data_IF_872763578992
#
_entry.id   IF_872763578992
#
_cell.length_a   1.000
_cell.length_b   1.000
_cell.length_c   1.000
_cell.angle_alpha   90.00
_cell.angle_beta   90.00
_cell.angle_gamma   90.00
#
_symmetry.space_group_name_H-M   'P 1'
#
loop_
_entity.id
_entity.type
_entity.pdbx_description
1 polymer ?
#
# COMPACT_ATOMS: atom_id res chain seq x y z
N UNK A 1 18.81 -5.50 11.23
CA UNK A 1 17.80 -6.31 10.63
C UNK A 1 17.69 -6.90 9.34
N UNK A 2 17.57 -7.97 9.29
CA UNK A 2 17.63 -8.34 7.86
C UNK A 2 16.19 -8.67 7.07
N UNK A 3 15.77 -7.95 5.73
CA UNK A 3 14.35 -8.37 5.56
C UNK A 3 14.63 -8.57 4.35
N UNK A 4 13.38 -9.79 4.03
CA UNK A 4 13.04 -10.47 2.24
C UNK A 4 11.70 -9.32 2.12
N UNK A 5 11.87 -8.83 0.81
CA UNK A 5 10.81 -8.41 0.02
C UNK A 5 10.45 -9.07 -1.27
N UNK A 6 9.26 -9.55 -1.24
CA UNK A 6 9.07 -10.27 -2.17
C UNK A 6 7.55 -10.82 -2.47
N UNK A 7 7.00 -10.86 -4.15
CA UNK A 7 5.76 -10.82 -4.37
C UNK A 7 5.10 -11.58 -3.27
N UNK A 8 3.40 -11.42 -3.34
CA UNK A 8 2.47 -12.08 -2.06
C UNK A 8 2.57 -13.44 -3.05
N UNK A 9 1.70 -14.18 -2.40
CA UNK A 9 0.99 -15.21 -2.96
C UNK A 9 -0.08 -16.11 -1.93
N UNK A 10 -0.72 -17.12 -2.94
CA UNK A 10 -1.94 -17.31 -2.39
C UNK A 10 -1.26 -18.27 -0.88
N UNK A 11 -0.39 -18.81 -0.33
CA UNK A 11 0.33 -18.57 0.79
C UNK A 11 0.20 -17.81 1.78
N UNK A 12 0.20 -16.69 1.15
CA UNK A 12 0.14 -15.69 2.37
C UNK A 12 -1.08 -14.53 2.74
N UNK A 13 -2.14 -15.25 2.36
CA UNK A 13 -3.22 -14.50 2.31
C UNK A 13 -3.85 -14.58 3.71
N UNK A 14 -3.59 -15.42 4.63
CA UNK A 14 -3.92 -15.38 6.12
C UNK A 14 -3.44 -14.17 6.85
N UNK A 15 -1.93 -14.37 6.63
CA UNK A 15 -0.98 -13.34 7.39
C UNK A 15 -1.12 -11.62 6.53
N UNK A 16 -1.18 -11.31 5.43
CA UNK A 16 -1.98 -10.57 4.45
C UNK A 16 -3.18 -9.91 5.11
N UNK A 17 -3.93 -10.77 5.40
CA UNK A 17 -5.23 -10.57 5.67
C UNK A 17 -5.15 -9.54 7.72
N UNK A 18 -4.52 -10.83 8.42
CA UNK A 18 -3.85 -10.38 9.35
C UNK A 18 -3.46 -8.80 9.52
N UNK A 19 -2.50 -8.47 8.71
CA UNK A 19 -1.95 -7.12 8.29
C UNK A 19 -2.85 -6.32 8.19
N UNK A 20 -4.07 -6.03 6.63
CA UNK A 20 -5.09 -5.57 6.73
C UNK A 20 -5.58 -4.81 7.90
N UNK A 21 -5.81 -5.70 8.34
CA UNK A 21 -7.05 -5.66 10.11
C UNK A 21 -5.91 -4.67 10.76
N UNK A 22 -4.72 -5.06 10.95
CA UNK A 22 -3.80 -3.79 11.50
C UNK A 22 -3.53 -2.30 11.20
N UNK A 23 -4.04 -2.14 10.05
CA UNK A 23 -4.45 -1.20 9.11
C UNK A 23 -5.38 -0.42 8.97
N UNK A 24 -6.31 -1.41 8.78
CA UNK A 24 -8.05 -1.37 8.95
C UNK A 24 -8.52 -2.00 10.10
N UNK A 25 -8.39 -1.27 11.37
CA UNK A 25 -8.86 -2.30 12.72
C UNK A 25 -10.40 -1.87 12.68
N UNK A 26 -10.94 -0.97 12.51
CA UNK A 26 -12.34 -0.51 12.40
C UNK A 26 -13.41 -1.43 11.34
N UNK A 27 -12.72 -2.13 10.69
CA UNK A 27 -13.05 -2.32 8.86
C UNK A 27 -13.46 -3.63 9.74
N UNK A 28 -15.09 -3.74 8.87
CA UNK A 28 -15.36 -5.20 9.25
C UNK A 28 -14.33 -6.44 8.10
N UNK A 29 -14.23 -7.88 8.49
CA UNK A 29 -13.59 -8.95 8.14
C UNK A 29 -13.81 -9.41 6.60
N UNK A 30 -14.80 -9.16 6.37
CA UNK A 30 -15.48 -9.21 5.24
C UNK A 30 -15.03 -8.27 4.00
N UNK A 31 -15.15 -6.94 4.18
CA UNK A 31 -14.37 -6.02 3.37
C UNK A 31 -12.68 -6.16 2.74
N UNK A 32 -12.00 -7.11 4.01
CA UNK A 32 -10.96 -7.34 4.04
C UNK A 32 -10.54 -8.38 3.29
N UNK A 33 -11.18 -9.46 3.39
CA UNK A 33 -10.70 -10.24 2.99
C UNK A 33 -11.47 -11.43 1.63
N UNK A 34 -12.55 -10.60 1.01
CA UNK A 34 -13.29 -10.94 -0.20
C UNK A 34 -12.61 -10.56 -1.68
N UNK A 35 -11.85 -9.66 -1.40
CA UNK A 35 -10.96 -9.52 -2.95
C UNK A 35 -9.57 -10.03 -2.85
N UNK A 36 -8.61 -10.46 -2.22
CA UNK A 36 -7.71 -11.05 -1.72
C UNK A 36 -7.49 -12.20 -3.22
N UNK A 37 -8.01 -12.59 -3.38
CA UNK A 37 -7.51 -14.09 -4.79
C UNK A 37 -7.65 -12.90 -6.17
N UNK A 38 -8.32 -11.99 -5.88
CA UNK A 38 -9.22 -10.56 -7.11
C UNK A 38 -7.65 -10.01 -7.56
N UNK A 39 -7.23 -9.87 -6.26
CA UNK A 39 -6.08 -8.58 -6.19
C UNK A 39 -4.95 -9.55 -6.86
N UNK A 40 -4.62 -10.83 -6.16
CA UNK A 40 -3.20 -11.92 -6.63
C UNK A 40 -3.79 -11.91 -8.32
N UNK A 41 -4.61 -11.93 -8.47
CA UNK A 41 -4.84 -12.67 -10.30
C UNK A 41 -4.79 -11.15 -11.25
N UNK A 42 -4.31 -10.13 -10.18
CA UNK A 42 -4.69 -9.04 -11.52
C UNK A 42 -3.36 -8.31 -12.00
N UNK A 43 -3.41 -8.37 -13.20
CA UNK A 43 -2.08 -7.82 -13.91
C UNK A 43 -1.72 -6.28 -13.56
N UNK A 44 -2.99 -5.33 -12.91
CA UNK A 44 -2.55 -4.29 -13.09
C UNK A 44 -2.72 -3.66 -11.72
N UNK A 45 -2.77 -5.18 -10.44
CA UNK A 45 -2.50 -4.95 -9.26
C UNK A 45 -0.84 -5.75 -8.63
N UNK A 46 -0.29 -4.99 -7.68
CA UNK A 46 0.89 -5.84 -7.22
C UNK A 46 0.80 -5.61 -5.65
N UNK A 47 0.55 -7.14 -5.08
CA UNK A 47 1.20 -6.98 -3.61
C UNK A 47 2.39 -7.56 -3.19
N UNK A 48 3.17 -6.65 -2.63
CA UNK A 48 4.55 -7.04 -2.13
C UNK A 48 4.30 -7.05 -0.39
N UNK A 49 5.38 -8.39 -0.19
CA UNK A 49 5.27 -8.60 1.48
C UNK A 49 6.59 -8.51 1.77
N UNK A 50 7.02 -8.54 3.54
CA UNK A 50 8.38 -8.41 3.58
C UNK A 50 8.21 -9.06 4.77
N UNK A 51 9.15 -10.22 4.97
CA UNK A 51 9.44 -11.20 5.96
C UNK A 51 11.11 -11.11 6.72
N UNK A 52 10.60 -11.34 8.10
CA UNK A 52 11.19 -11.38 8.97
C UNK A 52 12.55 -12.14 8.79
N UNK A 53 13.78 -12.70 9.30
CA UNK A 53 14.71 -13.62 8.95
C UNK A 53 14.41 -14.50 9.72
N UNK A 54 13.34 -14.79 10.14
CA UNK A 54 12.64 -16.24 10.42
C UNK A 54 11.30 -16.28 9.62
N UNK A 55 11.23 -15.83 8.32
CA UNK A 55 10.54 -16.00 7.81
C UNK A 55 8.71 -15.32 8.12
N UNK A 56 8.64 -14.82 8.71
CA UNK A 56 7.36 -13.95 9.40
C UNK A 56 7.27 -13.24 8.45
N UNK A 57 6.19 -12.69 7.73
CA UNK A 57 5.35 -11.08 7.37
C UNK A 57 5.24 -10.59 8.60
N UNK A 58 5.72 -8.99 8.10
CA UNK A 58 6.08 -8.52 8.72
C UNK A 58 5.65 -6.81 8.33
N UNK A 59 5.76 -6.63 6.86
CA UNK A 59 4.62 -5.57 6.41
C UNK A 59 4.73 -6.23 5.00
N UNK A 60 3.40 -4.98 3.99
CA UNK A 60 2.92 -5.60 2.98
C UNK A 60 2.80 -3.69 2.60
N UNK A 61 3.21 -3.87 1.14
CA UNK A 61 2.54 -2.77 0.72
C UNK A 61 1.52 -3.46 -0.88
N UNK A 62 0.16 -2.43 -1.42
CA UNK A 62 -0.27 -2.64 -2.43
C UNK A 62 -0.02 -1.85 -3.29
N UNK A 63 -0.40 -1.92 -4.53
CA UNK A 63 -0.21 -0.94 -5.70
C UNK A 63 -1.33 -1.47 -6.77
N UNK A 64 -1.58 -0.42 -7.20
CA UNK A 64 -2.64 -0.79 -8.44
C UNK A 64 -2.05 0.43 -9.57
N UNK A 65 -2.89 0.04 -10.80
CA UNK A 65 -3.20 1.37 -11.69
C UNK A 65 -4.45 1.93 -11.89
N UNK A 66 -4.49 3.19 -11.81
CA UNK A 66 -5.27 3.86 -12.05
C UNK A 66 -5.45 4.84 -12.93
N UNK A 67 -6.50 5.38 -14.17
CA UNK A 67 -6.79 6.26 -14.99
C UNK A 67 -5.91 7.53 -14.70
N UNK A 68 -6.37 8.02 -13.32
CA UNK A 68 -6.36 9.63 -12.49
C UNK A 68 -5.92 9.19 -11.05
N UNK A 69 -4.95 10.21 -10.68
CA UNK A 69 -4.53 10.35 -9.28
C UNK A 69 -4.60 11.72 -9.61
N UNK A 70 -5.06 11.98 -7.89
CA UNK A 70 -5.17 13.88 -7.80
C UNK A 70 -3.64 14.49 -7.87
N UNK A 71 -3.87 15.70 -8.81
CA UNK A 71 -2.20 16.11 -9.11
C UNK A 71 -1.42 15.59 -9.73
N UNK A 72 -2.06 14.66 -10.44
CA UNK A 72 -1.21 13.84 -11.71
C UNK A 72 -1.57 14.28 -12.90
N UNK A 73 -0.68 14.26 -13.90
CA UNK A 73 -0.61 15.26 -15.29
C UNK A 73 -0.61 13.69 -16.27
N UNK A 74 -0.61 12.32 -15.74
CA UNK A 74 -0.56 11.45 -16.86
C UNK A 74 -1.10 10.82 -16.87
N UNK A 75 -1.30 9.15 -17.30
CA UNK A 75 -2.14 8.44 -17.26
C UNK A 75 -1.69 7.00 -18.14
N UNK A 76 -1.61 6.03 -17.37
CA UNK A 76 -2.26 5.76 -16.14
C UNK A 76 -1.27 6.21 -14.80
N UNK A 77 -1.35 6.06 -14.00
CA UNK A 77 -0.67 6.53 -12.79
C UNK A 77 -0.63 5.14 -11.90
N UNK A 78 0.42 4.72 -11.34
CA UNK A 78 0.38 4.05 -10.01
C UNK A 78 -0.04 4.47 -8.72
N UNK A 79 -0.53 3.44 -8.08
CA UNK A 79 -1.17 4.03 -6.84
C UNK A 79 -1.20 2.79 -5.35
N UNK A 80 -0.44 3.60 -4.19
CA UNK A 80 -0.28 2.75 -3.00
C UNK A 80 -1.71 2.76 -2.63
N UNK A 81 -2.19 1.84 -2.36
CA UNK A 81 -3.55 1.78 -2.09
C UNK A 81 -4.00 1.10 -0.77
N UNK A 82 -2.32 0.24 0.00
CA UNK A 82 -2.24 0.04 1.38
C UNK A 82 -0.56 -0.24 1.25
N UNK A 83 -0.17 0.53 2.70
CA UNK A 83 0.93 0.27 3.30
C UNK A 83 1.00 0.01 4.20
N UNK A 84 1.69 -0.69 4.93
CA UNK A 84 1.62 -1.22 6.15
C UNK A 84 3.08 -2.15 6.77
N UNK A 85 3.60 -1.32 7.79
CA UNK A 85 4.12 -2.19 8.68
C UNK A 85 4.19 -2.32 10.31
N UNK A 86 4.06 -3.66 10.57
CA UNK A 86 4.23 -3.90 12.00
C UNK A 86 4.83 -2.82 13.30
N UNK A 87 4.02 -2.10 13.52
CA UNK A 87 4.35 -1.34 14.96
C UNK A 87 5.95 -1.60 15.17
N UNK A 88 6.23 -2.85 16.12
CA UNK A 88 7.41 -2.97 16.79
C UNK A 88 8.67 -2.66 15.65
N UNK A 89 8.29 -2.90 14.32
CA UNK A 89 9.34 -2.66 12.98
C UNK A 89 9.56 -1.72 12.53
N UNK A 90 8.95 -0.30 12.96
CA UNK A 90 9.19 0.59 12.38
C UNK A 90 9.99 1.62 12.22
N UNK A 91 10.70 2.81 11.33
CA UNK A 91 11.91 2.91 12.09
C UNK A 91 12.99 2.68 11.23
N UNK A 92 12.77 1.36 10.51
CA UNK A 92 14.06 0.33 10.19
C UNK A 92 14.42 0.39 8.32
N UNK A 93 13.48 1.89 8.11
CA UNK A 93 13.31 1.86 6.33
C UNK A 93 13.01 0.73 5.48
N UNK A 94 12.22 -0.32 6.22
CA UNK A 94 11.20 -1.31 5.38
C UNK A 94 10.10 -0.98 4.73
N UNK A 95 9.53 0.15 5.54
CA UNK A 95 8.20 1.05 4.65
C UNK A 95 8.92 1.58 3.56
N UNK A 96 10.06 2.81 3.26
CA UNK A 96 10.56 3.27 2.46
C UNK A 96 11.34 2.32 1.01
N UNK A 97 11.78 1.17 1.66
CA UNK A 97 11.92 -0.07 0.69
C UNK A 97 10.67 -0.56 -0.28
N UNK A 98 9.80 -0.72 0.51
CA UNK A 98 8.16 -1.39 0.16
C UNK A 98 7.49 -0.19 -0.70
N UNK A 99 7.73 0.87 -0.80
CA UNK A 99 7.70 1.88 -1.76
C UNK A 99 8.71 1.74 -2.73
N UNK A 100 9.57 1.79 -2.61
CA UNK A 100 10.33 1.42 -3.76
C UNK A 100 10.43 0.74 -4.61
N UNK A 101 10.00 -0.28 -4.38
CA UNK A 101 9.68 -1.68 -4.97
C UNK A 101 7.94 -1.77 -5.61
N UNK A 102 7.69 -1.02 -5.21
CA UNK A 102 5.92 -0.47 -5.43
C UNK A 102 5.85 0.52 -6.96
N UNK A 103 7.18 1.29 -6.84
CA UNK A 103 7.17 2.17 -7.63
C UNK A 103 8.15 1.65 -8.73
N UNK A 104 8.99 0.41 -8.33
CA UNK A 104 9.24 0.05 -9.77
C UNK A 104 8.37 -0.57 -10.27
N UNK A 105 7.87 -0.80 -9.77
CA UNK A 105 6.75 -2.29 -10.19
C UNK A 105 5.88 -0.74 -10.85
N UNK A 106 5.50 0.04 -10.74
CA UNK A 106 4.62 0.96 -11.84
C UNK A 106 5.75 1.70 -12.99
N UNK A 107 6.38 1.63 -12.65
CA UNK A 107 7.66 2.18 -13.76
C UNK A 107 7.72 1.26 -15.39
N UNK A 108 7.56 0.18 -14.71
CA UNK A 108 7.47 -1.36 -15.24
C UNK A 108 6.53 -0.93 -16.53
N UNK A 109 5.01 -0.65 -15.74
CA UNK A 109 3.88 -0.85 -16.08
C UNK A 109 3.94 0.27 -16.48
N UNK A 110 4.87 1.19 -17.00
CA UNK A 110 4.81 2.72 -18.10
C UNK A 110 4.03 3.71 -17.43
N UNK A 111 4.01 3.84 -15.97
CA UNK A 111 3.87 5.21 -15.58
C UNK A 111 4.73 5.67 -14.85
N UNK A 112 4.31 7.44 -15.28
CA UNK A 112 5.73 7.99 -14.74
C UNK A 112 5.60 8.74 -13.47
N UNK A 113 3.97 8.33 -12.69
CA UNK A 113 3.58 9.16 -11.53
C UNK A 113 2.88 8.01 -10.94
N UNK A 114 2.90 8.15 -9.42
CA UNK A 114 2.87 7.52 -8.12
C UNK A 114 1.88 8.31 -7.57
N UNK A 115 0.97 7.87 -7.12
CA UNK A 115 -0.16 8.82 -6.19
C UNK A 115 -0.29 8.04 -5.05
N UNK A 116 -0.86 8.69 -4.17
CA UNK A 116 -1.32 7.84 -2.65
C UNK A 116 -2.09 8.58 -2.49
N UNK A 117 -2.73 8.19 -1.11
CA UNK A 117 -3.49 8.92 0.12
C UNK A 117 -3.61 8.60 1.45
N UNK A 118 -3.90 9.11 2.35
CA UNK A 118 -3.97 8.72 3.80
C UNK A 118 -5.24 9.79 4.39
N UNK A 119 -5.58 9.43 5.81
CA UNK A 119 -6.58 10.19 6.40
C UNK A 119 -5.84 11.61 7.01
N UNK A 120 -6.73 12.71 7.13
CA UNK A 120 -5.98 13.72 7.29
C UNK A 120 -5.13 14.03 9.21
N UNK A 121 -5.65 12.59 9.43
CA UNK A 121 -5.42 12.49 11.09
C UNK A 121 -3.83 12.23 11.52
N UNK A 122 -3.75 11.43 10.25
CA UNK A 122 -2.53 10.04 9.92
C UNK A 122 -1.12 10.80 9.91
N UNK A 123 -0.72 12.16 10.78
CA UNK A 123 0.49 12.81 10.75
C UNK A 123 1.87 11.75 10.49
N UNK A 124 1.77 10.43 11.02
CA UNK A 124 3.13 9.85 10.66
C UNK A 124 3.08 9.07 9.70
N UNK A 125 1.95 9.42 8.51
CA UNK A 125 2.12 8.42 6.81
C UNK A 125 1.79 9.91 5.98
N UNK A 126 1.40 11.32 6.46
CA UNK A 126 2.13 12.38 5.77
C UNK A 126 3.62 12.17 6.15
N UNK A 127 3.68 12.67 7.17
CA UNK A 127 5.34 13.12 7.34
C UNK A 127 6.28 11.60 6.12
N UNK A 128 5.79 10.41 6.62
CA UNK A 128 6.57 9.43 5.84
C UNK A 128 6.43 9.55 4.35
N UNK A 129 5.31 9.72 3.43
CA UNK A 129 4.89 10.33 2.19
C UNK A 129 6.05 11.30 1.60
N UNK A 130 6.17 12.16 2.76
CA UNK A 130 6.83 13.48 2.22
C UNK A 130 8.38 13.63 2.54
N UNK A 131 8.77 12.90 3.28
CA UNK A 131 10.01 12.15 3.69
C UNK A 131 10.65 11.11 1.91
N UNK A 132 9.90 10.93 1.56
CA UNK A 132 9.65 9.82 0.34
C UNK A 132 9.64 10.49 -1.18
N UNK A 133 9.86 12.61 -0.98
CA UNK A 133 9.46 12.68 -2.16
C UNK A 133 8.34 12.98 -2.76
N UNK A 134 6.89 12.74 -2.00
CA UNK A 134 5.60 12.75 -2.38
C UNK A 134 5.31 14.13 -2.14
N UNK A 135 4.29 14.83 -2.52
CA UNK A 135 3.80 16.14 -2.32
C UNK A 135 2.53 15.71 -2.06
N UNK A 136 1.83 16.94 -1.14
CA UNK A 136 0.67 16.84 -0.88
C UNK A 136 -0.26 17.76 -2.01
N UNK A 137 -1.26 16.72 -2.76
CA UNK A 137 -1.64 17.32 -3.70
C UNK A 137 -3.00 18.15 -3.46
N UNK A 138 -3.79 17.52 -2.31
CA UNK A 138 -4.92 18.45 -1.72
C UNK A 138 -5.74 17.29 -1.03
N UNK A 139 -6.61 18.40 -0.01
CA UNK A 139 -7.09 17.62 0.82
C UNK A 139 -8.71 17.41 0.78
N UNK A 140 -9.36 16.38 1.25
CA UNK A 140 -10.70 15.89 0.67
C UNK A 140 -11.62 15.89 1.99
N UNK A 141 -12.73 16.10 1.71
CA UNK A 141 -14.17 15.77 2.92
C UNK A 141 -14.85 15.23 1.90
N UNK A 142 -15.26 14.07 2.66
CA UNK A 142 -16.10 12.81 1.83
C UNK A 142 -17.31 13.26 2.51
N UNK A 143 -18.84 13.27 2.13
CA UNK A 143 -20.02 12.88 2.20
C UNK A 143 -20.68 11.44 1.76
N UNK A 144 -21.76 11.60 2.70
CA UNK A 144 -22.77 10.67 2.39
C UNK A 144 -24.21 10.89 3.06
N UNK A 145 -25.63 10.37 1.97
CA UNK A 145 -26.45 10.65 2.60
C UNK A 145 -27.18 9.42 2.75
N UNK A 146 -28.20 8.92 3.29
CA UNK A 146 -28.92 7.98 3.34
C UNK A 146 -30.32 8.00 2.33
N UNK A 147 -30.79 7.19 1.37
CA UNK A 147 -31.57 8.01 0.79
C UNK A 147 -33.36 7.04 1.20
#
# INVERSE_FOLDING_TARGET
MSFTIRRATHEDKSDWLRMRQGLWPDAPIEYLDFDLDDRLADPDYAVFVASNADGQLVAFIEAGLRDYGEGCETSPVGYIEAWYVNEHIRGQKLGKELVYVAEGWAREKGCEEMASDTWLENETSIAAHLKLGYQEAERLVHFVKRL
#
